data_IF_286878638682
#
_entry.id   IF_286878638682
#
_cell.length_a   1.000
_cell.length_b   1.000
_cell.length_c   1.000
_cell.angle_alpha   90.00
_cell.angle_beta   90.00
_cell.angle_gamma   90.00
#
_symmetry.space_group_name_H-M   'P 1'
#
loop_
_entity.id
_entity.type
_entity.pdbx_description
1 polymer ?
#
# COMPACT_ATOMS: atom_id res chain seq x y z
N UNK A 1 -10.61 -15.05 12.44
CA UNK A 1 -10.03 -15.97 11.71
C UNK A 1 -9.11 -15.50 11.34
N UNK A 2 -7.53 -15.40 11.59
CA UNK A 2 -6.20 -14.93 11.65
C UNK A 2 -6.16 -15.35 10.02
N UNK A 3 -5.97 -14.39 8.61
CA UNK A 3 -5.88 -15.04 7.45
C UNK A 3 -4.36 -14.81 7.82
N UNK A 4 -3.53 -15.82 7.21
CA UNK A 4 -2.14 -15.99 7.65
C UNK A 4 -1.76 -15.22 6.52
N UNK A 5 -0.76 -14.02 7.49
CA UNK A 5 0.24 -12.89 6.66
C UNK A 5 0.99 -13.87 5.46
N UNK A 6 0.70 -13.82 4.32
CA UNK A 6 0.86 -13.10 3.38
C UNK A 6 0.12 -12.22 1.99
N UNK A 7 -0.68 -11.53 2.81
CA UNK A 7 -1.42 -10.77 2.17
C UNK A 7 -0.62 -9.34 1.57
N UNK A 8 -0.64 -9.25 0.57
CA UNK A 8 0.93 -8.31 0.04
C UNK A 8 1.01 -6.84 0.43
N UNK A 9 -0.31 -6.68 1.53
CA UNK A 9 -0.27 -5.36 2.19
C UNK A 9 0.93 -4.87 2.66
N UNK A 10 1.70 -6.05 3.54
CA UNK A 10 3.34 -5.75 3.65
C UNK A 10 4.26 -5.49 2.43
N UNK A 11 4.27 -6.09 1.67
CA UNK A 11 5.11 -5.40 0.57
C UNK A 11 4.89 -4.15 0.05
N UNK A 12 3.50 -3.64 0.05
CA UNK A 12 2.81 -2.52 -0.14
C UNK A 12 3.36 -1.17 0.54
N UNK A 13 2.83 -1.38 2.02
CA UNK A 13 2.50 -0.76 3.44
C UNK A 13 3.14 -0.91 4.33
N UNK A 14 3.84 -0.24 5.19
CA UNK A 14 4.57 -0.38 6.71
C UNK A 14 3.56 0.02 7.59
N UNK A 15 3.29 -0.90 8.04
CA UNK A 15 2.39 -1.09 9.46
C UNK A 15 2.83 0.43 10.56
N UNK A 16 1.67 1.13 11.36
CA UNK A 16 2.59 2.22 12.01
C UNK A 16 2.43 3.14 11.41
N UNK A 17 3.02 3.42 10.16
CA UNK A 17 3.55 4.69 8.91
C UNK A 17 1.95 5.14 7.92
N UNK A 18 1.72 3.86 7.34
CA UNK A 18 0.81 4.07 6.11
C UNK A 18 -0.37 3.24 6.56
N UNK A 19 -0.42 2.30 7.30
CA UNK A 19 -2.02 1.95 8.04
C UNK A 19 -1.73 1.75 9.21
N UNK A 20 -2.94 0.87 9.86
CA UNK A 20 -2.40 0.22 10.88
C UNK A 20 -3.43 -0.89 10.62
N UNK A 21 -2.14 -1.92 11.30
CA UNK A 21 -2.98 -3.79 11.19
C UNK A 21 -3.39 -4.31 12.31
N UNK A 22 -4.09 -4.71 12.43
CA UNK A 22 -4.67 -5.75 13.55
C UNK A 22 -4.87 -7.79 13.65
N UNK A 23 -4.19 -7.92 14.45
CA UNK A 23 -3.99 -9.42 14.84
C UNK A 23 -5.29 -10.52 15.23
N UNK A 24 -6.45 -9.76 15.42
CA UNK A 24 -7.37 -10.00 16.09
C UNK A 24 -8.12 -9.50 16.66
N UNK A 25 -9.45 -9.89 17.41
CA UNK A 25 -10.42 -8.78 17.27
C UNK A 25 -10.32 -7.99 18.49
N UNK A 26 -9.63 -8.08 19.64
CA UNK A 26 -9.08 -8.11 21.08
C UNK A 26 -8.41 -6.93 20.36
N UNK A 27 -7.50 -6.65 19.33
CA UNK A 27 -6.70 -5.90 19.50
C UNK A 27 -6.97 -5.04 18.63
N UNK A 28 -7.74 -5.15 17.24
CA UNK A 28 -8.72 -4.47 16.74
C UNK A 28 -9.63 -3.37 17.58
N UNK A 29 -10.10 -3.66 18.87
CA UNK A 29 -10.61 -3.24 19.75
C UNK A 29 -9.89 -2.20 20.44
N UNK A 30 -9.47 -2.85 20.59
CA UNK A 30 -7.96 -1.64 21.42
C UNK A 30 -7.30 -0.93 20.75
N UNK A 31 -7.14 -1.04 19.22
CA UNK A 31 -6.46 -0.25 18.59
C UNK A 31 -7.59 0.98 18.09
N UNK A 32 -8.53 0.43 17.67
CA UNK A 32 -9.76 1.71 17.79
C UNK A 32 -9.88 2.46 18.86
N UNK A 33 -9.87 1.97 19.78
CA UNK A 33 -10.11 3.02 21.13
C UNK A 33 -8.64 3.78 21.10
N UNK A 34 -7.56 3.27 21.31
CA UNK A 34 -6.40 4.07 21.53
C UNK A 34 -6.28 5.66 20.22
N UNK A 35 -6.48 4.64 18.77
CA UNK A 35 -6.14 6.02 17.90
C UNK A 35 -7.68 7.15 18.06
N UNK A 36 -9.13 6.19 18.53
CA UNK A 36 -9.54 7.53 18.68
C UNK A 36 -9.74 8.55 19.85
N UNK A 37 -8.28 8.45 20.45
CA UNK A 37 -7.87 9.53 21.68
C UNK A 37 -6.50 9.81 21.00
N UNK A 38 -5.79 9.24 20.00
CA UNK A 38 -4.49 9.95 19.65
C UNK A 38 -4.90 10.65 17.83
N UNK A 39 -5.84 11.41 17.89
CA UNK A 39 -5.96 12.05 16.67
C UNK A 39 -4.92 12.05 15.66
N UNK A 40 -3.85 12.79 16.07
CA UNK A 40 -2.50 13.46 15.39
C UNK A 40 -2.41 12.27 15.35
N UNK A 41 -1.92 11.50 15.68
CA UNK A 41 -0.72 10.17 15.08
C UNK A 41 -2.41 9.62 14.21
N UNK A 42 -3.14 9.25 14.86
CA UNK A 42 -4.20 8.83 13.35
C UNK A 42 -4.04 9.53 12.11
N UNK A 43 -4.67 10.75 12.54
CA UNK A 43 -4.13 11.84 11.37
C UNK A 43 -3.35 11.56 10.51
N UNK A 44 -1.83 11.42 11.27
CA UNK A 44 -0.52 11.59 10.18
C UNK A 44 -0.23 10.26 9.91
N UNK A 45 -1.00 9.06 10.38
CA UNK A 45 -0.83 7.66 9.43
C UNK A 45 -1.56 7.86 8.15
N UNK A 46 -2.80 8.44 8.35
CA UNK A 46 -4.00 8.53 7.41
C UNK A 46 -3.65 9.39 6.01
N UNK A 47 -2.66 10.14 6.12
CA UNK A 47 -2.43 11.37 5.35
C UNK A 47 -0.68 10.54 4.62
N UNK A 48 0.01 9.93 5.50
CA UNK A 48 0.84 8.98 4.63
C UNK A 48 0.21 7.96 4.17
N UNK A 49 -0.49 7.40 4.82
CA UNK A 49 -0.97 6.82 3.19
C UNK A 49 -1.69 6.91 2.48
N UNK A 50 -2.57 7.89 2.27
CA UNK A 50 -3.34 8.52 1.00
C UNK A 50 -1.92 8.94 0.07
N UNK A 51 -0.91 9.71 0.20
CA UNK A 51 0.66 9.92 -0.12
C UNK A 51 0.99 8.65 -0.50
N UNK A 52 1.05 7.61 -0.07
CA UNK A 52 2.02 6.94 -0.69
C UNK A 52 0.74 5.94 -1.43
N UNK A 53 -0.05 5.77 -2.14
CA UNK A 53 -1.24 5.71 -3.23
C UNK A 53 -1.13 6.09 -3.86
N UNK A 54 -1.14 7.33 -3.70
CA UNK A 54 -0.96 8.63 -5.02
C UNK A 54 0.30 8.35 -5.69
N UNK A 55 1.91 8.09 -4.92
CA UNK A 55 3.17 8.08 -5.38
C UNK A 55 3.12 7.11 -6.38
N UNK A 56 2.24 5.81 -5.29
CA UNK A 56 2.30 4.43 -5.87
C UNK A 56 1.99 3.17 -6.50
N UNK A 57 0.39 3.85 -6.19
CA UNK A 57 -0.63 2.65 -6.21
C UNK A 57 -1.95 3.27 -7.23
N UNK A 58 -1.53 3.97 -8.16
CA UNK A 58 -2.35 4.84 -9.26
C UNK A 58 -2.68 3.89 -9.91
N UNK A 59 -3.93 3.68 -10.76
CA UNK A 59 -3.90 2.98 -12.04
C UNK A 59 -3.13 3.40 -13.27
N UNK A 60 -2.89 4.41 -13.32
CA UNK A 60 -1.92 5.30 -14.71
C UNK A 60 -0.69 4.43 -14.62
N UNK A 61 0.20 4.28 -13.08
CA UNK A 61 1.37 3.58 -12.69
C UNK A 61 1.82 2.38 -13.11
N UNK A 62 0.38 1.39 -13.18
CA UNK A 62 -0.35 0.19 -12.74
C UNK A 62 0.12 -0.27 -14.39
N UNK A 63 -0.39 0.24 -15.32
CA UNK A 63 -0.87 0.57 -16.70
C UNK A 63 0.75 0.54 -17.26
N UNK A 64 1.27 1.86 -16.79
CA UNK A 64 2.91 2.26 -17.18
C UNK A 64 3.81 0.75 -17.28
N UNK A 65 3.63 0.29 -15.76
CA UNK A 65 4.32 -1.15 -15.38
C UNK A 65 4.30 -2.11 -15.85
N UNK A 66 2.64 -2.39 -16.30
CA UNK A 66 2.50 -3.54 -17.20
C UNK A 66 2.76 -3.47 -18.85
N UNK A 67 2.74 -2.17 -18.80
CA UNK A 67 3.03 -1.51 -20.92
C UNK A 67 4.75 -2.56 -20.82
N UNK A 68 5.39 -1.50 -19.26
CA UNK A 68 7.10 -1.96 -19.40
C UNK A 68 7.38 -2.91 -19.67
N UNK A 69 6.67 -4.17 -18.75
CA UNK A 69 6.83 -5.24 -18.48
C UNK A 69 6.21 -6.12 -20.27
N UNK A 70 5.19 -5.75 -20.68
CA UNK A 70 5.44 -6.35 -22.28
C UNK A 70 6.63 -5.74 -23.15
N UNK A 71 6.66 -4.64 -23.10
CA UNK A 71 7.80 -3.95 -24.14
C UNK A 71 9.46 -4.61 -23.43
N UNK A 72 9.33 -4.62 -22.35
CA UNK A 72 11.01 -5.04 -21.90
C UNK A 72 11.18 -6.93 -22.02
N UNK A 73 9.88 -7.35 -22.38
CA UNK A 73 9.80 -8.90 -22.92
C UNK A 73 9.98 -9.01 -24.11
N UNK A 74 10.34 -8.22 -24.51
CA UNK A 74 10.53 -8.19 -26.38
C UNK A 74 11.50 -6.99 -26.70
N UNK A 75 13.06 -7.62 -27.07
CA UNK A 75 13.86 -7.05 -28.16
C UNK A 75 13.14 -6.59 -29.51
N UNK A 76 12.56 -5.03 -28.87
CA UNK A 76 12.22 -4.30 -30.51
C UNK A 76 13.17 -4.27 -30.67
N UNK A 77 13.77 -3.77 -32.11
CA UNK A 77 15.04 -3.34 -32.54
C UNK A 77 14.68 -1.95 -32.83
N UNK A 78 15.60 -1.06 -32.24
CA UNK A 78 15.22 0.02 -32.10
C UNK A 78 14.10 0.94 -33.77
N UNK A 79 12.84 1.89 -33.66
CA UNK A 79 12.78 2.27 -34.69
C UNK A 79 13.58 2.85 -35.44
N UNK A 80 13.94 2.76 -36.79
CA UNK A 80 14.82 3.03 -37.42
C UNK A 80 14.30 4.45 -37.95
N UNK A 81 14.53 5.43 -36.92
CA UNK A 81 14.18 7.23 -37.82
C UNK A 81 14.70 7.30 -39.10
#
# INVERSE_FOLDING_TARGET
>A
MRLKSKVGLEELFEDKKHLVLYENEKDLLEKIDYYLRHVSEREEIAFNGYNEVLQKHTYDLRAKQMLKMVYNSYEIPSPKL
#
